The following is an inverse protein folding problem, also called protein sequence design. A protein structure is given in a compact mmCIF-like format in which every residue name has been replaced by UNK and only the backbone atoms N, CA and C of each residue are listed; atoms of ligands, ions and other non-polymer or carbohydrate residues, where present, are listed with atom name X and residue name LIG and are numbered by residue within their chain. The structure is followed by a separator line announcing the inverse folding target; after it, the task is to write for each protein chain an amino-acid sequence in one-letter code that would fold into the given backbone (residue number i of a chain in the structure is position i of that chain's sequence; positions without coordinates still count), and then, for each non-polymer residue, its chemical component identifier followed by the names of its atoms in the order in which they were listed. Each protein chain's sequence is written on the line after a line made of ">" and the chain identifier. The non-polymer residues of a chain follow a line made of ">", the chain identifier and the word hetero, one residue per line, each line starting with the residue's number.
data_IF_991481703833
#
_entry.id   IF_991481703833
#
_cell.length_a   1.000
_cell.length_b   1.000
_cell.length_c   1.000
_cell.angle_alpha   90.00
_cell.angle_beta   90.00
_cell.angle_gamma   90.00
#
_symmetry.space_group_name_H-M   'P 1'
#
loop_
_entity.id
_entity.type
_entity.pdbx_description
1 polymer ?
#
# COMPACT_ATOMS: atom_id res chain seq x y z
N UNK A 1 29.00 1.34 36.84
CA UNK A 1 28.51 2.17 35.84
C UNK A 1 29.02 2.20 34.50
N UNK A 2 28.37 1.42 33.34
CA UNK A 2 28.77 1.83 31.88
C UNK A 2 27.40 1.61 31.53
N UNK A 3 27.05 2.37 30.47
CA UNK A 3 25.56 2.57 30.29
C UNK A 3 24.92 1.82 28.72
N UNK A 4 24.07 1.73 28.77
CA UNK A 4 23.59 0.98 27.59
C UNK A 4 24.14 1.34 26.06
N UNK A 5 24.12 0.36 25.47
CA UNK A 5 24.43 0.19 24.07
C UNK A 5 23.81 -0.71 23.21
N UNK A 6 22.11 -0.97 23.27
CA UNK A 6 22.09 -0.41 21.64
C UNK A 6 21.44 -1.52 21.34
N UNK A 7 19.86 -1.89 21.18
CA UNK A 7 19.35 -3.23 20.80
C UNK A 7 19.33 -2.38 19.07
N UNK A 8 20.48 -3.20 18.66
CA UNK A 8 20.31 -3.02 17.34
C UNK A 8 19.21 -4.49 16.88
N UNK A 9 18.35 -3.93 16.63
CA UNK A 9 17.23 -4.37 16.23
C UNK A 9 17.08 -4.81 14.90
N UNK A 10 17.45 -5.85 14.27
CA UNK A 10 17.48 -5.44 12.17
C UNK A 10 16.34 -4.84 12.15
N UNK A 11 16.21 -3.58 11.10
CA UNK A 11 15.09 -3.21 10.74
C UNK A 11 15.14 -3.83 9.17
N UNK A 12 14.07 -4.67 9.43
CA UNK A 12 14.27 -5.81 8.66
C UNK A 12 13.51 -5.62 7.29
N UNK A 13 14.42 -5.18 5.83
CA UNK A 13 14.48 -4.36 5.25
C UNK A 13 13.94 -5.26 3.75
N UNK A 14 13.72 -6.79 4.64
CA UNK A 14 13.74 -7.59 3.39
C UNK A 14 12.13 -7.85 2.74
N UNK A 15 11.56 -7.68 3.46
CA UNK A 15 10.11 -8.73 3.24
C UNK A 15 9.09 -6.76 2.43
N UNK A 16 9.62 -5.86 2.84
CA UNK A 16 8.75 -4.51 2.23
C UNK A 16 8.92 -4.61 0.79
N UNK A 17 9.86 -4.74 0.05
CA UNK A 17 9.86 -4.97 -1.66
C UNK A 17 8.62 -5.66 -2.17
N UNK A 18 7.99 -6.33 -1.16
CA UNK A 18 7.82 -7.52 -2.35
C UNK A 18 6.09 -7.34 -1.84
N UNK A 19 5.70 -6.54 -1.09
CA UNK A 19 4.49 -6.00 -0.56
C UNK A 19 4.08 -4.70 -0.97
N UNK A 20 4.56 -4.02 -2.00
CA UNK A 20 4.33 -2.67 -2.52
C UNK A 20 4.14 -3.82 -4.15
N UNK A 21 3.12 -2.69 -4.39
CA UNK A 21 2.24 -2.89 -5.71
C UNK A 21 3.32 -2.40 -6.73
N UNK A 22 3.36 -2.87 -7.89
CA UNK A 22 4.56 -2.39 -9.09
C UNK A 22 3.71 -1.30 -9.87
N UNK A 23 2.53 -1.04 -9.97
CA UNK A 23 1.27 -0.57 -10.55
C UNK A 23 -0.30 -0.55 -10.06
N UNK A 24 -0.84 0.63 -10.63
CA UNK A 24 -2.22 0.28 -10.07
C UNK A 24 -2.71 -0.69 -10.60
N UNK A 25 -2.51 -1.19 -11.67
CA UNK A 25 -3.47 -2.45 -12.32
C UNK A 25 -2.90 -3.44 -11.30
N UNK A 26 -1.82 -3.96 -11.04
CA UNK A 26 -1.68 -4.95 -10.06
C UNK A 26 -2.18 -4.72 -8.51
N UNK A 27 -1.97 -3.21 -8.11
CA UNK A 27 -2.50 -2.70 -6.75
C UNK A 27 -4.47 -3.58 -6.92
N UNK A 28 -4.75 -3.15 -8.03
CA UNK A 28 -6.49 -3.38 -7.97
C UNK A 28 -6.85 -4.77 -8.03
N UNK A 29 -5.40 -5.90 -8.72
CA UNK A 29 -5.90 -6.81 -9.28
C UNK A 29 -5.74 -7.71 -7.72
N UNK A 30 -5.02 -7.27 -6.54
CA UNK A 30 -4.75 -8.23 -5.44
C UNK A 30 -5.61 -7.71 -4.63
N UNK A 31 -5.91 -6.26 -4.27
CA UNK A 31 -7.25 -5.75 -3.45
C UNK A 31 -8.99 -6.63 -4.04
N UNK A 32 -8.97 -6.42 -5.19
CA UNK A 32 -10.80 -7.05 -6.18
C UNK A 32 -10.14 -8.65 -5.35
N UNK A 33 -8.95 -9.25 -5.38
CA UNK A 33 -8.82 -10.81 -4.93
C UNK A 33 -9.51 -11.22 -3.45
N UNK A 34 -9.74 -10.51 -2.54
CA UNK A 34 -10.41 -10.41 -1.08
C UNK A 34 -11.52 -9.37 -1.01
N UNK A 35 -11.94 -8.34 -2.04
CA UNK A 35 -12.70 -7.44 -1.90
C UNK A 35 -13.91 -7.82 -1.33
N UNK A 36 -14.30 -9.10 -1.72
CA UNK A 36 -15.56 -9.98 -1.67
C UNK A 36 -15.84 -11.05 -0.45
N UNK A 37 -14.32 -11.33 0.04
CA UNK A 37 -14.17 -12.33 1.06
C UNK A 37 -15.41 -11.56 2.54
N UNK A 38 -15.98 -12.21 3.29
CA UNK A 38 -16.46 -12.34 4.80
C UNK A 38 -15.14 -11.50 5.81
N UNK A 39 -15.54 -11.56 6.77
CA UNK A 39 -14.46 -11.48 7.80
C UNK A 39 -13.85 -13.40 8.70
N UNK A 40 -14.53 -14.33 8.28
CA UNK A 40 -14.36 -15.49 8.41
C UNK A 40 -13.44 -16.01 7.13
N UNK A 41 -13.57 -15.71 6.25
CA UNK A 41 -12.44 -15.99 4.63
C UNK A 41 -11.42 -15.20 4.74
N UNK A 42 -11.20 -13.62 5.38
CA UNK A 42 -10.56 -12.97 5.76
C UNK A 42 -9.12 -13.48 6.87
N UNK A 43 -9.85 -13.44 7.92
CA UNK A 43 -8.88 -14.25 8.97
C UNK A 43 -8.23 -15.81 8.69
N UNK A 44 -8.99 -16.33 7.77
CA UNK A 44 -8.11 -17.51 7.26
C UNK A 44 -7.22 -17.30 6.19
N UNK A 45 -6.81 -16.16 5.72
CA UNK A 45 -6.18 -15.93 4.95
C UNK A 45 -4.36 -15.88 5.71
N UNK A 46 -3.08 -16.42 5.08
CA UNK A 46 -2.29 -16.25 5.41
C UNK A 46 -1.66 -14.71 5.38
N UNK A 47 -0.82 -14.63 6.24
CA UNK A 47 -0.31 -13.57 6.80
C UNK A 47 0.31 -12.48 5.39
N UNK A 48 1.15 -13.16 4.70
CA UNK A 48 1.40 -12.43 3.47
C UNK A 48 0.24 -12.35 2.22
N UNK A 49 -0.64 -12.77 1.99
CA UNK A 49 -1.51 -12.78 1.19
C UNK A 49 -2.56 -11.04 1.78
N UNK A 50 -2.83 -11.21 3.01
CA UNK A 50 -3.73 -10.37 3.47
C UNK A 50 -2.97 -8.44 3.54
N UNK A 51 -1.88 -8.62 3.77
CA UNK A 51 -0.90 -7.72 3.41
C UNK A 51 -0.52 -7.08 2.27
N UNK A 52 -0.41 -8.38 1.11
CA UNK A 52 -0.59 -7.49 -0.24
C UNK A 52 -1.77 -6.95 -0.30
N UNK A 53 -2.74 -7.46 0.05
CA UNK A 53 -4.04 -6.94 -0.37
C UNK A 53 -4.15 -5.32 0.71
N UNK A 54 -4.03 -5.57 1.67
CA UNK A 54 -3.43 -4.43 2.69
C UNK A 54 -2.91 -3.11 2.03
N UNK A 55 -1.67 -3.57 1.89
CA UNK A 55 -0.52 -2.66 0.84
C UNK A 55 -1.01 -2.00 -0.23
N UNK A 56 -2.12 -3.06 -1.47
CA UNK A 56 -2.61 -2.76 -2.39
C UNK A 56 -3.78 -1.87 -2.10
N UNK A 57 -4.31 -1.99 -1.07
CA UNK A 57 -5.28 -1.14 -0.57
C UNK A 57 -4.84 0.17 -0.74
N UNK A 58 -4.08 0.43 0.61
CA UNK A 58 -3.08 1.83 1.23
C UNK A 58 -2.48 2.52 -0.39
N UNK A 59 -2.25 1.68 -1.55
CA UNK A 59 -1.62 2.50 -2.31
C UNK A 59 -2.63 3.08 -3.12
N UNK A 60 -3.67 2.37 -3.49
CA UNK A 60 -4.65 3.02 -4.33
C UNK A 60 -5.41 3.93 -3.79
N UNK A 61 -5.57 3.72 -2.32
CA UNK A 61 -6.21 4.87 -1.53
C UNK A 61 -5.37 5.60 -0.22
N UNK A 62 -4.20 6.00 -0.96
CA UNK A 62 -2.77 6.85 -0.22
C UNK A 62 -3.21 7.91 0.38
N UNK A 63 -4.31 8.13 0.51
CA UNK A 63 -5.26 9.61 0.80
C UNK A 63 -5.80 9.37 2.09
N UNK A 64 -6.20 7.52 2.66
CA UNK A 64 -6.81 7.48 3.37
C UNK A 64 -5.72 6.98 4.87
N UNK A 65 -5.95 7.39 5.97
CA UNK A 65 -5.46 6.68 6.98
C UNK A 65 -5.61 5.62 7.62
N UNK A 66 -5.19 4.35 7.80
CA UNK A 66 -5.79 3.32 8.77
C UNK A 66 -6.29 3.55 9.79
N UNK A 67 -5.90 4.62 10.93
CA UNK A 67 -6.66 4.52 12.15
C UNK A 67 -7.86 5.30 11.98
N UNK A 68 -8.73 6.21 10.72
CA UNK A 68 -9.29 6.87 10.25
C UNK A 68 -10.44 5.55 9.61
N UNK A 69 -10.51 4.93 9.76
CA UNK A 69 -11.77 3.33 9.34
C UNK A 69 -12.99 3.65 9.57
N UNK A 70 -13.29 4.33 10.54
CA UNK A 70 -14.75 5.00 11.26
C UNK A 70 -15.37 5.87 10.07
N UNK A 71 -14.20 6.80 9.46
CA UNK A 71 -14.61 7.78 8.88
C UNK A 71 -14.29 8.34 7.27
N UNK A 72 -13.94 7.02 6.84
CA UNK A 72 -13.88 6.69 5.21
C UNK A 72 -15.03 6.96 4.16
N UNK A 73 -14.76 7.32 3.49
CA UNK A 73 -15.88 7.73 2.54
C UNK A 73 -16.19 6.52 1.92
N UNK A 74 -17.80 6.05 2.01
CA UNK A 74 -18.90 5.70 1.38
C UNK A 74 -18.02 4.27 -0.10
N UNK A 75 -17.53 4.86 -0.39
CA UNK A 75 -17.05 4.51 -2.13
C UNK A 75 -16.26 3.21 -1.78
N UNK A 76 -15.23 3.15 -0.60
CA UNK A 76 -14.66 2.21 -0.05
C UNK A 76 -15.02 1.29 1.00
N UNK A 77 -16.33 1.76 1.09
CA UNK A 77 -16.67 0.66 2.61
C UNK A 77 -16.46 -1.24 2.38
N UNK A 78 -16.57 -1.60 0.98
CA UNK A 78 -15.88 -2.46 0.72
C UNK A 78 -14.88 -3.21 1.39
N UNK A 79 -13.77 -2.06 1.59
CA UNK A 79 -12.76 -2.51 2.31
C UNK A 79 -12.46 -2.38 3.51
N UNK A 80 -13.71 -1.76 4.70
CA UNK A 80 -13.49 -1.89 6.27
C UNK A 80 -13.37 -3.41 6.30
N UNK A 81 -14.09 -4.51 5.54
CA UNK A 81 -13.43 -5.90 6.53
C UNK A 81 -12.18 -6.30 6.16
N UNK A 82 -10.99 -5.47 5.08
CA UNK A 82 -10.06 -5.84 5.17
C UNK A 82 -9.38 -5.43 6.12
N UNK A 83 -9.69 -3.80 6.37
CA UNK A 83 -8.77 -3.09 7.52
C UNK A 83 -9.13 -3.90 8.51
N UNK A 84 -10.14 -3.97 9.10
CA UNK A 84 -10.67 -4.77 10.27
C UNK A 84 -9.90 -6.03 10.59
N UNK A 85 -9.44 -6.81 9.75
CA UNK A 85 -8.69 -7.98 10.42
C UNK A 85 -7.53 -7.46 10.54
N UNK A 86 -6.80 -6.46 9.09
CA UNK A 86 -5.51 -5.62 9.81
C UNK A 86 -4.97 -5.25 10.82
N UNK A 87 -6.02 -4.41 11.15
CA UNK A 87 -6.00 -3.89 12.81
C UNK A 87 -6.08 -4.96 13.82
N UNK A 88 -6.38 -5.95 13.46
CA UNK A 88 -7.08 -7.07 14.77
C UNK A 88 -5.76 -8.19 14.54
N UNK A 89 -4.64 -8.01 13.21
CA UNK A 89 -3.94 -8.40 13.45
C UNK A 89 -2.25 -7.83 14.11
N UNK A 90 -2.54 -6.33 13.83
CA UNK A 90 -1.70 -5.77 14.28
C UNK A 90 -1.87 -5.42 15.87
N UNK A 91 -2.81 -5.37 16.10
CA UNK A 91 -3.23 -5.45 17.65
C UNK A 91 -2.97 -7.07 18.41
N UNK A 92 -2.55 -7.89 18.17
CA UNK A 92 -2.46 -9.27 17.96
C UNK A 92 -1.14 -9.51 18.28
N UNK A 93 -0.18 -8.53 17.47
CA UNK A 93 1.35 -8.24 16.96
C UNK A 93 1.69 -9.48 16.16
N UNK A 94 0.60 -9.84 15.09
CA UNK A 94 0.89 -10.58 14.31
C UNK A 94 1.27 -10.00 12.91
N UNK A 95 0.94 -8.44 12.65
CA UNK A 95 1.58 -7.65 11.85
C UNK A 95 2.35 -6.85 12.23
N UNK A 96 3.36 -6.19 11.96
CA UNK A 96 4.29 -5.29 12.70
C UNK A 96 4.17 -3.69 12.20
N UNK A 97 4.51 -2.90 13.03
CA UNK A 97 4.00 -1.72 12.63
C UNK A 97 3.91 -0.71 11.07
N UNK A 98 5.23 -1.33 10.32
CA UNK A 98 6.00 -0.44 9.19
C UNK A 98 4.87 -1.90 8.18
N UNK A 99 4.22 -2.72 8.85
CA UNK A 99 3.07 -3.78 7.79
C UNK A 99 1.97 -2.80 7.66
N UNK A 100 1.66 -2.39 9.21
CA UNK A 100 -0.35 -1.90 9.49
C UNK A 100 0.11 -0.31 8.50
N UNK A 101 0.78 0.11 8.83
CA UNK A 101 1.53 1.72 8.11
C UNK A 101 2.41 1.61 6.95
N UNK A 102 1.88 1.48 5.96
CA UNK A 102 2.90 1.46 4.76
C UNK A 102 2.62 2.70 4.10
N UNK A 103 2.04 3.79 4.45
CA UNK A 103 1.94 4.86 4.17
C UNK A 103 3.35 5.85 3.94
N UNK A 104 4.38 6.04 4.51
CA UNK A 104 5.42 6.40 4.15
C UNK A 104 6.25 5.49 2.72
N UNK A 105 6.14 4.22 2.79
CA UNK A 105 6.69 3.32 1.64
C UNK A 105 6.42 3.86 0.43
N UNK A 106 4.78 3.64 0.69
CA UNK A 106 3.62 3.97 -0.58
C UNK A 106 3.66 5.32 -0.97
N UNK A 107 3.09 5.72 -0.22
CA UNK A 107 3.85 7.73 -0.86
C UNK A 107 5.43 7.80 -1.48
N UNK A 108 6.24 7.34 -1.16
CA UNK A 108 7.47 7.00 -2.37
C UNK A 108 7.85 6.55 -2.91
N UNK A 109 7.34 5.18 -3.06
CA UNK A 109 6.54 4.90 -4.93
C UNK A 109 5.93 5.41 -6.02
N UNK A 110 4.44 5.66 -5.16
CA UNK A 110 3.81 6.26 -5.80
C UNK A 110 4.23 7.93 -6.53
N UNK A 111 5.29 8.19 -5.57
CA UNK A 111 5.80 9.71 -6.26
C UNK A 111 6.64 9.25 -7.29
N UNK A 112 8.01 8.06 -6.86
CA UNK A 112 8.93 7.29 -7.83
C UNK A 112 7.68 6.89 -9.32
N UNK A 113 7.01 6.41 -9.35
CA UNK A 113 6.28 5.55 -10.35
C UNK A 113 5.66 7.14 -11.39
N UNK A 114 5.23 8.66 -10.93
CA UNK A 114 4.92 9.71 -11.09
C UNK A 114 5.95 10.30 -12.07
N UNK A 115 6.63 10.40 -11.11
CA UNK A 115 8.00 10.76 -11.87
C UNK A 115 8.44 9.84 -12.96
N UNK A 116 8.11 8.51 -13.20
CA UNK A 116 9.04 7.81 -14.11
C UNK A 116 7.90 8.05 -15.55
N UNK A 117 6.56 8.47 -14.86
CA UNK A 117 5.48 8.83 -16.47
C UNK A 117 5.75 10.15 -16.96
N UNK A 118 6.32 11.13 -16.10
CA UNK A 118 6.86 12.44 -16.40
C UNK A 118 8.00 12.28 -17.63
N UNK A 119 8.66 11.84 -17.35
CA UNK A 119 9.97 11.63 -18.08
C UNK A 119 9.78 10.67 -19.34
N UNK A 120 8.40 10.43 -19.62
CA UNK A 120 8.19 9.45 -20.67
C UNK A 120 7.74 10.19 -22.43
N UNK A 121 7.38 11.41 -21.92
CA UNK A 121 7.41 12.64 -23.09
C UNK A 121 8.44 13.25 -23.69
N UNK A 122 8.94 12.54 -24.88
CA UNK A 122 9.70 13.44 -25.84
C UNK A 122 8.75 14.29 -26.23
N UNK A 123 8.87 15.67 -26.06
CA UNK A 123 8.55 16.43 -26.88
C UNK A 123 8.89 16.86 -28.47
N UNK A 124 8.03 16.31 -28.93
CA UNK A 124 8.40 16.79 -30.54
C UNK A 124 6.87 17.53 -31.27
N UNK A 125 6.72 18.56 -30.59
CA UNK A 125 6.61 19.74 -30.83
C UNK A 125 7.46 20.26 -32.22
N UNK A 126 7.04 20.01 -33.53
CA UNK A 126 7.72 20.34 -34.66
C UNK A 126 6.46 20.79 -35.22
N UNK A 127 5.79 22.08 -34.87
CA UNK A 127 5.55 22.85 -35.48
C UNK A 127 6.12 23.25 -37.38
N UNK A 128 5.46 22.93 -38.47
CA UNK A 128 6.01 23.48 -39.81
C UNK A 128 4.06 23.72 -40.29
N UNK A 129 3.74 25.13 -39.94
CA UNK A 129 2.66 25.66 -40.47
C UNK A 129 3.37 25.71 -42.12
N UNK A 130 2.39 25.81 -43.25
CA UNK A 130 2.65 26.01 -44.30
C UNK A 130 0.94 25.86 -44.95
N UNK A 131 0.52 27.10 -45.06
CA UNK A 131 -0.75 27.37 -45.90
C UNK A 131 -0.23 27.67 -47.53
N UNK A 132 -0.48 27.37 -48.42
CA UNK A 132 -0.92 27.62 -49.58
C UNK A 132 -1.38 26.92 -50.60
#
# INVERSE_FOLDING_TARGET
>A
MMIADDSDEPLHPERIPELIPENHATAKQKFEAVRSLDPTALAELGKQDLLLAWWSFCWLEAALHPDDAEVWPEEVAEALPLAAEACRRYEAGQIEDGEYYPAEAVRHRILHERAKGSQSQPEHQKADSSET
#
